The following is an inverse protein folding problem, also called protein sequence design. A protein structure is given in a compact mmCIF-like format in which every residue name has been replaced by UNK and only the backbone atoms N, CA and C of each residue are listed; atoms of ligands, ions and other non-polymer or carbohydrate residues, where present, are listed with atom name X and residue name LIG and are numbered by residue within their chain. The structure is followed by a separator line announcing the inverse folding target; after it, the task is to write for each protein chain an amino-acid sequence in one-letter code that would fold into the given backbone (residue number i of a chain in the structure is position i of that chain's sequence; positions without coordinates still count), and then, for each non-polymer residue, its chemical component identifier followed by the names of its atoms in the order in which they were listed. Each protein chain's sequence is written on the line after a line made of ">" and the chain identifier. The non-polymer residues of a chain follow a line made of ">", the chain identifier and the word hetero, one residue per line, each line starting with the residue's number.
data_IF_583159552248
#
_entry.id   IF_583159552248
#
_cell.length_a   1.000
_cell.length_b   1.000
_cell.length_c   1.000
_cell.angle_alpha   90.00
_cell.angle_beta   90.00
_cell.angle_gamma   90.00
#
_symmetry.space_group_name_H-M   'P 1'
#
loop_
_entity.id
_entity.type
_entity.pdbx_description
1 polymer ?
#
# COMPACT_ATOMS: atom_id res chain seq x y z
N UNK A 1 32.39 -0.87 -11.78
CA UNK A 1 31.06 -0.65 -11.29
C UNK A 1 30.54 0.44 -12.62
N UNK A 2 29.58 0.01 -12.98
CA UNK A 2 28.91 1.02 -13.97
C UNK A 2 28.14 2.25 -13.37
N UNK A 3 28.72 3.33 -13.48
CA UNK A 3 27.76 4.70 -12.78
C UNK A 3 26.93 5.29 -13.79
N UNK A 4 25.38 5.15 -13.39
CA UNK A 4 24.81 6.49 -13.73
C UNK A 4 24.42 7.39 -13.35
N UNK A 5 24.71 9.00 -13.85
CA UNK A 5 24.05 10.40 -13.58
C UNK A 5 22.57 10.56 -13.98
N UNK A 6 21.86 10.55 -12.27
CA UNK A 6 20.43 11.00 -12.45
C UNK A 6 19.79 12.51 -12.28
N UNK A 7 19.21 13.20 -12.68
CA UNK A 7 19.00 14.41 -12.00
C UNK A 7 17.66 14.50 -11.55
N UNK A 8 17.97 15.39 -10.02
CA UNK A 8 16.71 15.17 -8.96
C UNK A 8 16.80 16.61 -9.19
N UNK A 9 15.26 17.57 -8.04
CA UNK A 9 15.41 18.82 -7.20
C UNK A 9 16.26 19.01 -6.62
N UNK A 10 16.88 20.05 -6.27
CA UNK A 10 17.51 20.15 -5.25
C UNK A 10 16.94 20.24 -4.03
N UNK A 11 15.43 19.97 -3.64
CA UNK A 11 14.77 19.52 -2.45
C UNK A 11 14.84 17.85 -2.16
N UNK A 12 15.05 17.22 -3.35
CA UNK A 12 14.77 15.89 -3.06
C UNK A 12 16.77 15.79 -2.88
N UNK A 13 17.65 15.83 -3.66
CA UNK A 13 19.05 15.99 -2.93
C UNK A 13 19.42 16.16 -1.34
N UNK A 14 18.77 17.33 -0.92
CA UNK A 14 18.92 17.99 0.20
C UNK A 14 18.17 16.94 1.17
N UNK A 15 17.16 16.48 1.02
CA UNK A 15 16.15 15.12 1.60
C UNK A 15 17.32 14.07 1.65
N UNK A 16 17.52 13.44 1.34
CA UNK A 16 18.44 12.02 0.76
C UNK A 16 19.85 12.19 1.58
N UNK A 17 20.35 13.47 1.25
CA UNK A 17 21.88 13.79 2.34
C UNK A 17 21.16 14.04 3.73
N UNK A 18 20.09 14.42 4.09
CA UNK A 18 19.69 14.55 6.07
C UNK A 18 20.20 12.80 6.17
N UNK A 19 19.20 11.54 4.77
CA UNK A 19 18.92 10.59 5.48
C UNK A 19 20.18 9.81 5.25
N UNK A 20 21.09 10.01 4.87
CA UNK A 20 23.10 9.48 4.50
C UNK A 20 23.30 9.71 5.86
N UNK A 21 24.42 8.29 5.87
CA UNK A 21 24.94 8.03 7.15
C UNK A 21 26.12 8.66 6.70
N UNK A 22 26.91 9.00 7.90
CA UNK A 22 28.35 9.55 7.48
C UNK A 22 29.45 8.79 7.28
N UNK A 23 29.42 7.89 6.80
CA UNK A 23 30.20 6.26 6.33
C UNK A 23 29.33 5.94 4.86
N UNK A 24 28.47 6.17 4.30
CA UNK A 24 27.59 5.91 3.33
C UNK A 24 28.16 6.14 2.32
N UNK A 25 27.65 5.76 1.27
CA UNK A 25 27.34 6.03 -0.05
C UNK A 25 26.10 6.87 -0.49
N UNK A 26 25.57 7.41 -1.24
CA UNK A 26 24.46 7.85 -1.75
C UNK A 26 23.62 6.27 -2.52
N UNK A 27 24.89 5.66 -3.91
CA UNK A 27 24.40 4.37 -4.08
C UNK A 27 24.06 3.11 -2.50
N UNK A 28 24.59 3.73 -1.63
CA UNK A 28 24.47 2.64 -0.65
C UNK A 28 23.35 3.48 0.34
N UNK A 29 23.01 4.62 0.60
CA UNK A 29 21.63 4.54 0.82
C UNK A 29 20.52 4.43 -0.19
N UNK A 30 20.37 4.50 -1.07
CA UNK A 30 19.97 3.72 -2.27
C UNK A 30 19.09 2.64 -1.97
N UNK A 31 20.69 2.05 -2.12
CA UNK A 31 20.56 -0.08 -1.62
C UNK A 31 20.02 -0.16 -0.11
N UNK A 32 19.90 0.25 1.16
CA UNK A 32 19.64 0.59 2.27
C UNK A 32 17.69 1.31 1.97
N UNK A 33 17.38 2.10 1.20
CA UNK A 33 15.98 2.38 1.64
C UNK A 33 15.11 1.53 0.26
N UNK A 34 16.10 0.69 -0.90
CA UNK A 34 15.28 -0.02 -1.70
C UNK A 34 15.46 -1.81 -1.19
N UNK A 35 15.74 -1.52 -0.38
CA UNK A 35 16.08 -3.17 0.70
C UNK A 35 14.36 -3.25 1.53
N UNK A 36 14.00 -2.34 1.50
CA UNK A 36 12.24 -2.77 1.66
C UNK A 36 11.64 -2.90 0.47
N UNK A 37 11.68 -3.66 -0.42
CA UNK A 37 10.97 -4.93 -0.70
C UNK A 37 10.47 -5.81 0.24
N UNK A 38 8.92 -4.76 1.32
CA UNK A 38 7.97 -5.63 2.16
C UNK A 38 7.66 -6.63 1.23
N UNK A 39 8.12 -7.50 1.61
CA UNK A 39 7.74 -9.04 1.08
C UNK A 39 6.25 -9.06 2.45
N UNK A 40 5.24 -9.79 1.65
CA UNK A 40 4.19 -10.25 2.08
C UNK A 40 4.11 -10.68 3.38
N UNK A 41 5.18 -12.17 3.38
CA UNK A 41 5.70 -12.60 4.59
C UNK A 41 6.04 -11.13 5.63
N UNK A 42 6.48 -10.12 5.57
CA UNK A 42 6.57 -9.47 6.13
C UNK A 42 6.21 -8.60 6.79
N UNK A 43 4.96 -8.22 5.82
CA UNK A 43 3.08 -7.73 6.46
C UNK A 43 2.45 -8.32 7.28
N UNK A 44 2.44 -10.03 7.07
CA UNK A 44 1.46 -11.04 7.03
C UNK A 44 1.86 -10.56 8.99
N UNK A 45 1.36 -10.23 9.63
CA UNK A 45 0.61 -10.34 10.79
C UNK A 45 1.24 -9.81 12.38
N UNK A 46 1.87 -8.46 11.02
CA UNK A 46 2.51 -7.09 11.80
C UNK A 46 1.07 -6.47 12.87
N UNK A 47 -0.11 -6.71 12.83
CA UNK A 47 -1.18 -6.15 13.55
C UNK A 47 -1.91 -7.09 14.57
N UNK A 48 -1.58 -8.62 14.38
CA UNK A 48 -2.09 -9.68 15.38
C UNK A 48 -1.77 -9.66 16.83
N UNK A 49 -0.82 -8.65 16.93
CA UNK A 49 -0.33 -8.43 18.67
C UNK A 49 -0.92 -6.73 19.20
N UNK A 50 -1.30 -5.82 18.20
CA UNK A 50 -1.91 -4.65 18.66
C UNK A 50 -3.22 -4.69 19.14
N UNK A 51 -3.30 -4.00 20.14
CA UNK A 51 -4.47 -3.23 21.37
C UNK A 51 -6.03 -3.22 20.41
N UNK A 52 -5.82 -2.74 19.73
CA UNK A 52 -6.82 -2.50 18.16
C UNK A 52 -7.17 -3.22 16.96
N UNK A 53 -6.30 -4.31 17.31
CA UNK A 53 -6.02 -5.60 15.75
C UNK A 53 -7.87 -5.93 15.67
N UNK A 54 -8.13 -6.36 16.94
CA UNK A 54 -9.57 -7.15 16.54
C UNK A 54 -11.06 -6.18 16.40
N UNK A 55 -10.84 -4.82 16.73
CA UNK A 55 -11.87 -3.72 16.37
C UNK A 55 -11.32 -3.38 15.18
N UNK A 56 -10.01 -3.37 14.54
CA UNK A 56 -10.10 -3.34 13.16
C UNK A 56 -10.64 -4.12 11.94
N UNK A 57 -10.32 -5.36 12.70
CA UNK A 57 -10.76 -7.05 11.86
C UNK A 57 -12.22 -6.64 11.77
N UNK A 58 -13.16 -6.28 12.80
CA UNK A 58 -14.69 -6.29 12.65
C UNK A 58 -15.11 -4.80 11.82
N UNK A 59 -14.34 -4.52 11.83
CA UNK A 59 -14.64 -3.01 10.98
C UNK A 59 -14.18 -3.24 9.24
N UNK A 60 -13.48 -3.75 9.37
CA UNK A 60 -13.01 -4.59 7.82
C UNK A 60 -14.25 -5.82 7.76
N UNK A 61 -14.36 -6.59 8.36
CA UNK A 61 -15.52 -6.96 8.06
C UNK A 61 -16.89 -6.65 7.79
N UNK A 62 -17.37 -5.95 8.93
CA UNK A 62 -18.02 -5.21 8.45
C UNK A 62 -18.43 -4.52 7.41
N UNK A 63 -17.20 -3.94 6.64
CA UNK A 63 -17.13 -3.11 5.60
C UNK A 63 -17.21 -3.97 3.94
N UNK A 64 -16.61 -4.84 4.42
CA UNK A 64 -16.71 -6.38 3.01
C UNK A 64 -18.08 -6.34 2.95
N UNK A 65 -18.94 -7.12 4.32
CA UNK A 65 -20.55 -7.19 3.85
C UNK A 65 -21.45 -6.17 3.76
N UNK A 66 -21.34 -4.80 4.00
CA UNK A 66 -21.59 -3.92 3.17
C UNK A 66 -21.48 -3.63 2.26
N UNK A 67 -20.17 -3.83 1.55
CA UNK A 67 -20.14 -3.72 -0.51
C UNK A 67 -20.26 -4.69 -0.67
N UNK A 68 -20.77 -6.64 -0.04
CA UNK A 68 -21.53 -7.51 -1.19
C UNK A 68 -22.81 -6.98 -0.78
N UNK A 69 -23.35 -6.76 -0.17
CA UNK A 69 -24.88 -6.74 -0.24
C UNK A 69 -25.22 -5.25 -1.21
N UNK A 70 -24.49 -4.27 -1.42
CA UNK A 70 -24.62 -3.43 -2.41
C UNK A 70 -24.49 -3.92 -3.70
N UNK A 71 -23.49 -4.42 -3.76
CA UNK A 71 -22.79 -5.20 -5.09
C UNK A 71 -23.95 -5.80 -6.17
N UNK A 72 -24.46 -6.54 -4.70
CA UNK A 72 -25.84 -7.56 -4.97
C UNK A 72 -26.86 -6.82 -5.39
N UNK A 73 -27.67 -5.72 -4.64
CA UNK A 73 -28.33 -4.83 -4.84
C UNK A 73 -28.38 -4.50 -5.93
N UNK A 74 -26.94 -3.57 -6.66
CA UNK A 74 -27.01 -3.38 -7.69
C UNK A 74 -27.29 -4.25 -9.38
N UNK A 75 -26.48 -5.26 -9.05
CA UNK A 75 -26.55 -6.16 -9.86
C UNK A 75 -27.89 -7.26 -10.05
N UNK A 76 -28.83 -6.91 -8.80
CA UNK A 76 -30.25 -7.48 -8.70
C UNK A 76 -30.93 -6.46 -9.86
N UNK A 77 -30.35 -4.49 -9.46
CA UNK A 77 -31.19 -4.11 -10.64
C UNK A 77 -31.00 -3.96 -11.73
N UNK A 78 -30.10 -3.96 -12.25
CA UNK A 78 -29.34 -4.22 -13.50
C UNK A 78 -30.06 -5.38 -14.32
N UNK A 79 -29.74 -6.89 -13.61
CA UNK A 79 -30.62 -7.63 -14.21
C UNK A 79 -32.63 -7.32 -14.51
N UNK A 80 -33.08 -6.90 -13.03
CA UNK A 80 -34.38 -6.59 -12.87
C UNK A 80 -35.09 -5.69 -14.41
N UNK A 81 -33.83 -4.00 -15.09
CA UNK A 81 -33.97 -3.24 -15.76
C UNK A 81 -33.65 -4.86 -17.53
N UNK A 82 -32.98 -5.24 -17.29
CA UNK A 82 -32.70 -6.20 -18.60
C UNK A 82 -34.14 -7.23 -18.76
N UNK A 83 -34.89 -7.39 -17.71
CA UNK A 83 -35.98 -8.64 -17.66
C UNK A 83 -37.32 -7.63 -17.88
N UNK A 84 -37.67 -6.40 -18.18
CA UNK A 84 -38.76 -5.61 -18.54
C UNK A 84 -38.56 -5.43 -19.95
N UNK A 85 -39.03 -5.88 -21.16
CA UNK A 85 -38.82 -5.68 -22.34
C UNK A 85 -39.83 -4.74 -22.45
N UNK A 86 -39.46 -3.24 -22.96
CA UNK A 86 -40.36 -2.56 -23.77
C UNK A 86 -41.54 -2.27 -24.22
#
# INVERSE_FOLDING_TARGET
>A
MAVKTITITEDAYEALKRMKRDDESFSELFLRLSGRTLLVKDIIGILKNDAGADAWRERVIASRERLNTDLERRAGNVRARLKRPD
#
